data_IF_293942335286
#
_entry.id   IF_293942335286
#
_cell.length_a   1.000
_cell.length_b   1.000
_cell.length_c   1.000
_cell.angle_alpha   90.00
_cell.angle_beta   90.00
_cell.angle_gamma   90.00
#
_symmetry.space_group_name_H-M   'P 1'
#
loop_
_entity.id
_entity.type
_entity.pdbx_description
1 polymer ?
#
# COMPACT_ATOMS: atom_id res chain seq x y z
N UNK A 1 0.31 12.19 26.57
CA UNK A 1 0.22 10.93 25.86
C UNK A 1 -0.22 11.50 24.53
N UNK A 2 0.45 11.30 23.49
CA UNK A 2 0.62 11.37 21.79
C UNK A 2 -0.49 11.39 21.47
N UNK A 3 -1.38 12.29 20.83
CA UNK A 3 -2.53 12.22 20.20
C UNK A 3 -2.11 11.32 18.48
N UNK A 4 -2.22 10.34 18.41
CA UNK A 4 -2.49 9.11 17.22
C UNK A 4 -3.28 10.30 16.25
N UNK A 5 -2.49 10.99 15.42
CA UNK A 5 -3.45 11.87 14.22
C UNK A 5 -4.00 10.71 13.55
N UNK A 6 -5.00 9.99 13.52
CA UNK A 6 -6.06 9.75 12.72
C UNK A 6 -5.63 9.81 11.14
N UNK A 7 -4.98 8.85 10.63
CA UNK A 7 -5.44 8.77 8.81
C UNK A 7 -6.61 7.46 8.57
N UNK A 8 -7.55 7.56 7.91
CA UNK A 8 -6.94 6.47 6.44
C UNK A 8 -7.97 7.08 5.31
N UNK A 9 -8.69 8.41 5.35
CA UNK A 9 -9.40 8.79 4.45
C UNK A 9 -8.81 9.98 4.02
N UNK A 10 -8.39 9.91 2.20
CA UNK A 10 -7.84 11.00 2.15
C UNK A 10 -9.06 12.96 1.33
N UNK A 11 -9.03 13.02 1.88
CA UNK A 11 -9.47 14.26 1.99
C UNK A 11 -8.16 15.21 0.66
N UNK A 12 -9.11 15.21 -0.12
CA UNK A 12 -8.22 16.00 -1.54
C UNK A 12 -7.69 17.15 -0.98
N UNK A 13 -6.31 17.48 0.00
CA UNK A 13 -5.67 18.49 0.66
C UNK A 13 -5.32 18.76 -0.74
N UNK A 14 -5.81 20.48 -0.98
CA UNK A 14 -5.45 21.21 -1.84
C UNK A 14 -4.04 22.16 -1.72
N UNK A 15 -3.64 21.90 -0.49
CA UNK A 15 -2.42 22.89 -0.31
C UNK A 15 -1.43 22.50 0.29
N UNK A 16 -0.02 23.43 -0.71
CA UNK A 16 0.97 23.22 -0.19
C UNK A 16 1.93 23.70 0.90
N UNK A 17 1.99 23.35 1.58
CA UNK A 17 2.85 23.29 2.89
C UNK A 17 3.88 23.35 2.87
N UNK A 18 5.21 24.02 3.17
CA UNK A 18 6.32 23.58 3.42
C UNK A 18 7.09 22.63 4.24
N UNK A 19 6.10 21.97 5.52
CA UNK A 19 5.98 20.66 6.06
C UNK A 19 6.02 19.76 4.83
N UNK A 20 5.29 20.09 3.84
CA UNK A 20 4.99 18.90 2.95
C UNK A 20 6.15 19.10 2.62
N UNK A 21 6.80 20.06 1.74
CA UNK A 21 8.22 19.90 1.17
C UNK A 21 9.29 18.81 1.62
N UNK A 22 9.39 19.03 2.88
CA UNK A 22 10.63 18.52 3.90
C UNK A 22 10.47 16.76 3.99
N UNK A 23 8.60 17.08 3.88
CA UNK A 23 8.07 15.63 3.90
C UNK A 23 8.67 14.27 2.67
N UNK A 24 8.34 15.28 1.92
CA UNK A 24 8.03 14.59 0.08
C UNK A 24 9.97 14.09 -0.23
N UNK A 25 10.68 15.14 0.03
CA UNK A 25 12.09 14.47 0.23
C UNK A 25 12.62 13.63 1.03
N UNK A 26 11.90 13.85 2.81
CA UNK A 26 12.38 12.02 2.75
C UNK A 26 11.45 11.27 2.50
N UNK A 27 10.59 11.16 2.01
CA UNK A 27 10.22 10.04 1.20
C UNK A 27 10.63 9.90 0.23
N UNK A 28 11.12 10.90 -0.53
CA UNK A 28 11.85 10.53 -2.42
C UNK A 28 13.44 9.97 -1.39
N UNK A 29 13.86 10.29 -0.78
CA UNK A 29 15.20 9.87 -0.15
C UNK A 29 15.19 8.44 0.23
N UNK A 30 13.92 8.11 0.68
CA UNK A 30 13.80 6.59 0.87
C UNK A 30 13.48 5.63 -0.25
N UNK A 31 13.21 6.34 -1.18
CA UNK A 31 12.95 5.91 -2.79
C UNK A 31 11.53 5.37 -3.28
N UNK A 32 10.46 6.24 -2.21
CA UNK A 32 9.24 6.00 -2.43
C UNK A 32 8.66 7.50 -3.71
N UNK A 33 7.55 7.34 -4.65
CA UNK A 33 7.00 8.01 -5.32
C UNK A 33 6.37 9.03 -4.80
N UNK A 34 6.55 10.27 -4.11
CA UNK A 34 5.90 11.62 -3.77
C UNK A 34 5.62 12.40 -5.16
N UNK A 35 3.89 12.89 -5.72
CA UNK A 35 3.62 13.40 -6.09
C UNK A 35 3.81 14.74 -5.51
N UNK A 36 4.14 15.82 -6.20
CA UNK A 36 4.51 17.57 -6.26
C UNK A 36 3.24 18.01 -5.69
N UNK A 37 2.01 17.92 -6.04
CA UNK A 37 0.76 18.88 -6.11
C UNK A 37 -0.15 18.09 -5.09
N UNK A 38 0.00 17.05 -4.73
CA UNK A 38 -0.86 16.04 -4.04
C UNK A 38 -0.25 15.15 -3.32
N UNK A 39 -0.75 14.52 -2.18
CA UNK A 39 0.01 13.78 -0.91
C UNK A 39 -0.39 12.18 -1.47
N UNK A 40 -0.17 11.87 -2.72
CA UNK A 40 0.03 10.22 -3.16
C UNK A 40 1.37 10.20 -3.57
N UNK A 41 1.77 8.78 -2.81
CA UNK A 41 2.55 8.51 -3.07
C UNK A 41 2.43 6.54 -3.41
N UNK A 42 3.59 6.62 -3.94
CA UNK A 42 3.27 5.04 -4.97
C UNK A 42 4.86 4.59 -4.54
N UNK A 43 4.77 3.41 -4.42
CA UNK A 43 5.67 2.03 -3.83
C UNK A 43 5.76 1.52 -4.93
N UNK A 44 6.66 0.42 -4.94
CA UNK A 44 6.45 -0.68 -6.18
C UNK A 44 7.52 -1.90 -5.13
N UNK A 45 6.45 -2.67 -5.22
CA UNK A 45 6.35 -4.06 -4.49
C UNK A 45 7.33 -4.90 -5.67
N UNK A 46 8.50 -5.45 -5.52
CA UNK A 46 9.05 -6.25 -6.22
C UNK A 46 8.70 -7.71 -6.19
N UNK A 47 7.58 -8.78 -6.34
CA UNK A 47 7.23 -9.95 -5.75
C UNK A 47 7.64 -11.60 -6.22
N UNK A 48 7.80 -12.36 -5.47
CA UNK A 48 8.08 -13.97 -6.10
C UNK A 48 7.90 -13.70 -7.86
N UNK A 49 8.87 -14.21 -8.49
CA UNK A 49 8.98 -14.86 -9.83
C UNK A 49 7.72 -15.91 -10.12
N UNK A 50 7.56 -16.65 -8.78
CA UNK A 50 6.45 -17.90 -9.69
C UNK A 50 4.72 -17.45 -8.81
N UNK A 51 4.67 -16.14 -9.02
CA UNK A 51 3.59 -15.84 -8.73
C UNK A 51 2.80 -15.36 -9.76
N UNK A 52 1.64 -15.81 -9.88
CA UNK A 52 0.58 -15.62 -11.24
C UNK A 52 0.22 -14.40 -11.30
N UNK A 53 0.50 -13.49 -11.88
CA UNK A 53 0.26 -12.13 -12.20
C UNK A 53 -1.45 -12.21 -12.58
N UNK A 54 -2.31 -13.11 -12.86
CA UNK A 54 -3.39 -13.39 -13.19
C UNK A 54 -4.41 -13.63 -12.22
N UNK A 55 -3.79 -14.09 -10.78
CA UNK A 55 -4.25 -14.62 -10.07
C UNK A 55 -4.25 -13.75 -8.32
N UNK A 56 -5.32 -12.98 -8.32
CA UNK A 56 -5.58 -11.69 -7.40
C UNK A 56 -5.00 -11.90 -5.82
N UNK A 57 -5.01 -12.90 -5.55
CA UNK A 57 -5.37 -13.60 -4.40
C UNK A 57 -3.52 -13.93 -4.21
N UNK A 58 -3.14 -14.39 -5.57
CA UNK A 58 -1.53 -15.01 -5.00
C UNK A 58 -0.84 -13.40 -5.29
N UNK A 59 -1.66 -12.51 -6.13
CA UNK A 59 -0.50 -11.42 -5.84
C UNK A 59 -0.67 -10.44 -4.79
N UNK A 60 -2.11 -10.45 -4.86
CA UNK A 60 -2.02 -9.68 -2.94
C UNK A 60 -1.38 -10.13 -1.71
N UNK A 61 -1.19 -12.08 -1.54
CA UNK A 61 -0.28 -12.41 -0.54
C UNK A 61 1.12 -12.66 -0.98
N UNK A 62 1.55 -12.33 -1.95
CA UNK A 62 3.35 -11.88 -2.71
C UNK A 62 3.30 -10.12 -2.21
N UNK A 63 2.67 -9.86 -2.70
CA UNK A 63 2.44 -8.37 -1.92
C UNK A 63 2.95 -8.15 -0.20
N UNK A 64 1.71 -8.79 0.76
CA UNK A 64 1.78 -9.19 1.66
C UNK A 64 3.38 -9.30 2.43
N UNK A 65 3.77 -10.31 1.78
CA UNK A 65 5.33 -10.79 2.25
C UNK A 65 6.51 -9.64 2.16
N UNK A 66 6.10 -9.37 0.82
CA UNK A 66 7.46 -7.88 0.24
C UNK A 66 7.15 -7.04 1.66
N UNK A 67 5.61 -6.60 1.98
CA UNK A 67 6.04 -5.72 2.79
C UNK A 67 5.96 -6.14 4.13
N UNK A 68 5.84 -7.05 4.90
CA UNK A 68 6.68 -7.15 5.83
C UNK A 68 8.01 -7.46 5.95
N UNK A 69 8.41 -7.87 4.66
CA UNK A 69 9.78 -8.19 4.38
C UNK A 69 10.61 -6.77 4.40
N UNK A 70 9.94 -5.55 3.98
CA UNK A 70 9.99 -4.11 4.41
C UNK A 70 10.30 -3.63 5.68
N UNK A 71 8.66 -3.98 5.88
CA UNK A 71 8.86 -3.56 7.59
C UNK A 71 9.96 -3.80 8.53
N UNK A 72 10.70 -4.91 8.27
CA UNK A 72 10.98 -5.97 9.29
C UNK A 72 12.60 -5.47 8.85
N UNK A 73 12.92 -5.05 7.91
CA UNK A 73 14.22 -5.04 7.35
C UNK A 73 14.67 -3.56 7.47
N UNK A 74 16.00 -2.93 7.82
CA UNK A 74 16.54 -1.22 8.04
C UNK A 74 15.85 -1.03 6.97
N UNK A 75 15.98 0.44 7.12
CA UNK A 75 15.48 1.48 6.52
C UNK A 75 16.21 1.92 5.20
N UNK A 76 17.40 1.72 4.80
CA UNK A 76 18.10 1.77 4.03
C UNK A 76 18.31 1.05 2.76
N UNK A 77 16.55 -0.05 2.95
CA UNK A 77 16.55 -0.85 1.94
C UNK A 77 15.25 -0.74 1.23
N UNK A 78 14.70 0.04 2.43
CA UNK A 78 13.19 0.88 1.69
C UNK A 78 13.46 1.21 0.08
N UNK A 79 14.78 1.83 -0.26
CA UNK A 79 15.08 2.36 -1.99
C UNK A 79 14.64 1.08 -2.61
N UNK A 80 13.84 1.23 -3.50
CA UNK A 80 14.09 0.44 -4.81
C UNK A 80 13.12 1.52 -6.11
N UNK A 81 14.22 2.44 -6.62
CA UNK A 81 13.81 3.55 -7.53
C UNK A 81 14.59 3.06 -8.28
N UNK A 82 13.12 2.52 -9.66
CA UNK A 82 13.34 2.38 -10.95
C UNK A 82 14.26 1.09 -11.42
N UNK A 83 15.38 0.72 -11.14
CA UNK A 83 16.10 -0.32 -11.54
C UNK A 83 15.26 -1.44 -11.99
N UNK A 84 15.66 -2.23 -12.64
CA UNK A 84 14.78 -3.43 -13.14
C UNK A 84 14.78 -4.31 -11.97
N UNK A 85 13.82 -5.40 -11.62
CA UNK A 85 13.39 -6.39 -10.48
C UNK A 85 14.96 -7.00 -10.48
N UNK A 86 15.43 -7.68 -9.35
CA UNK A 86 16.52 -8.60 -9.35
C UNK A 86 16.30 -9.57 -9.58
N UNK A 87 16.70 -10.73 -10.32
CA UNK A 87 16.45 -12.15 -10.02
C UNK A 87 14.70 -12.54 -10.50
N UNK A 88 14.18 -11.85 -11.67
CA UNK A 88 13.05 -11.69 -12.42
C UNK A 88 12.05 -11.73 -11.92
N UNK A 89 11.86 -10.76 -10.51
CA UNK A 89 10.83 -10.45 -9.92
C UNK A 89 9.80 -10.09 -10.35
N UNK A 90 8.53 -9.98 -10.25
CA UNK A 90 7.52 -9.32 -10.72
C UNK A 90 7.29 -7.80 -9.92
N UNK A 91 6.78 -6.95 -10.72
CA UNK A 91 6.50 -6.05 -9.76
C UNK A 91 5.28 -5.12 -9.93
N UNK A 92 4.76 -5.06 -8.63
CA UNK A 92 4.11 -4.45 -8.96
C UNK A 92 3.68 -2.83 -8.20
N UNK A 93 2.70 -2.17 -8.67
CA UNK A 93 3.32 -0.73 -8.27
C UNK A 93 1.54 -0.50 -7.64
N UNK A 94 1.92 0.45 -6.13
CA UNK A 94 1.07 0.63 -5.32
C UNK A 94 0.58 2.20 -5.69
N UNK A 95 -0.31 2.82 -5.56
CA UNK A 95 -0.60 4.13 -5.12
C UNK A 95 -1.55 4.67 -4.57
N UNK A 96 -1.14 4.89 -3.88
CA UNK A 96 -2.62 5.72 -2.65
C UNK A 96 -1.94 6.97 -1.76
N UNK A 97 -3.04 7.89 -1.39
CA UNK A 97 -2.46 9.14 -0.94
C UNK A 97 -2.00 8.72 0.48
N UNK A 98 -1.37 8.89 1.09
CA UNK A 98 -0.81 8.95 2.19
C UNK A 98 -0.59 10.04 2.99
N UNK A 99 -0.37 10.28 4.45
CA UNK A 99 -0.51 10.91 5.61
C UNK A 99 1.26 10.76 6.28
N UNK A 100 1.96 9.93 6.09
CA UNK A 100 2.75 9.46 6.40
C UNK A 100 4.31 10.22 5.84
N UNK A 101 4.93 10.48 7.26
CA UNK A 101 6.45 10.92 7.37
C UNK A 101 7.44 10.19 7.02
N UNK A 102 7.64 8.78 7.49
CA UNK A 102 8.47 8.24 7.16
C UNK A 102 8.26 7.14 6.19
N UNK A 103 8.94 6.25 5.33
CA UNK A 103 9.20 5.00 5.00
C UNK A 103 8.08 4.17 5.50
N UNK A 104 8.31 3.63 6.56
CA UNK A 104 7.59 2.77 7.55
C UNK A 104 6.22 3.09 7.57
N UNK A 105 5.95 4.06 8.18
CA UNK A 105 4.84 4.40 7.97
C UNK A 105 3.74 4.51 6.85
N UNK A 106 4.56 4.72 5.52
CA UNK A 106 3.74 4.39 4.03
C UNK A 106 3.72 2.96 3.78
N UNK A 107 4.58 2.04 4.39
CA UNK A 107 4.58 0.66 4.32
C UNK A 107 3.03 0.08 5.37
N UNK A 108 3.17 0.70 5.96
CA UNK A 108 1.91 0.43 7.27
C UNK A 108 0.58 1.22 6.70
N UNK A 109 0.38 2.12 6.16
CA UNK A 109 -0.81 2.81 5.09
C UNK A 109 -0.56 1.12 3.99
N UNK A 110 -0.01 0.80 3.25
CA UNK A 110 -0.26 -0.14 2.33
C UNK A 110 -0.60 -1.40 2.95
N UNK A 111 0.23 -2.14 4.07
CA UNK A 111 -0.34 -3.32 4.46
C UNK A 111 -1.88 -2.98 5.28
N UNK A 112 -2.03 -1.80 5.51
CA UNK A 112 -3.70 -1.92 5.77
C UNK A 112 -4.92 -2.24 4.57
N UNK A 113 -4.25 -1.14 3.29
CA UNK A 113 -4.63 -1.50 2.47
C UNK A 113 -4.64 -2.96 1.56
N UNK A 114 -3.72 -3.95 2.03
CA UNK A 114 -3.38 -4.86 1.35
C UNK A 114 -4.84 -5.69 2.01
N UNK A 115 -4.45 -6.02 3.53
CA UNK A 115 -5.77 -6.47 4.55
C UNK A 115 -6.77 -6.13 3.64
N UNK A 116 -7.14 -5.30 3.13
CA UNK A 116 -8.67 -5.00 2.74
C UNK A 116 -8.88 -5.28 1.43
N UNK A 117 -7.77 -5.27 0.63
CA UNK A 117 -7.83 -6.57 -0.20
C UNK A 117 -7.92 -7.91 -0.15
N UNK A 118 -7.17 -8.44 0.79
CA UNK A 118 -7.72 -10.12 0.95
C UNK A 118 -9.05 -9.58 1.77
N UNK A 119 -9.60 -9.41 2.42
CA UNK A 119 -10.94 -9.36 3.09
C UNK A 119 -12.11 -9.62 1.62
N UNK A 120 -11.27 -8.49 0.98
CA UNK A 120 -12.51 -8.63 -0.12
C UNK A 120 -12.02 -9.75 -1.09
N UNK A 121 -10.83 -10.43 -1.55
CA UNK A 121 -10.95 -11.68 -2.23
C UNK A 121 -11.18 -12.80 -1.80
N UNK A 122 -11.44 -12.80 -0.24
CA UNK A 122 -11.76 -13.92 0.73
C UNK A 122 -13.21 -13.80 0.59
N UNK A 123 -13.92 -13.03 0.96
CA UNK A 123 -15.55 -12.91 0.28
C UNK A 123 -16.31 -12.38 -0.31
N UNK A 124 -15.43 -12.17 -1.27
CA UNK A 124 -16.38 -11.62 -2.82
C UNK A 124 -14.91 -12.35 -3.92
N UNK A 125 -14.96 -13.03 -4.69
CA UNK A 125 -13.74 -13.99 -5.29
C UNK A 125 -13.18 -13.54 -6.20
N UNK A 126 -13.66 -12.35 -6.97
CA UNK A 126 -13.15 -11.99 -8.78
C UNK A 126 -12.82 -10.03 -8.20
N UNK A 127 -11.61 -9.68 -8.88
CA UNK A 127 -11.58 -8.77 -9.21
C UNK A 127 -10.03 -8.79 -10.00
N UNK A 128 -10.05 -7.75 -11.34
CA UNK A 128 -8.78 -8.10 -11.74
C UNK A 128 -7.78 -6.93 -11.43
N UNK A 129 -6.50 -6.81 -12.34
CA UNK A 129 -5.48 -5.84 -12.32
C UNK A 129 -5.42 -4.81 -13.28
N UNK A 130 -5.38 -3.46 -13.39
CA UNK A 130 -5.02 -2.59 -12.20
C UNK A 130 -6.67 -2.62 -11.75
N UNK A 131 -6.64 -2.38 -10.55
CA UNK A 131 -7.79 -2.36 -9.16
C UNK A 131 -7.93 -1.09 -8.36
N UNK A 132 -9.04 -0.70 -8.38
CA UNK A 132 -9.01 0.45 -7.15
C UNK A 132 -9.84 -0.22 -5.93
N UNK A 133 -9.36 0.86 -5.27
CA UNK A 133 -10.04 0.06 -3.83
C UNK A 133 -10.50 1.18 -3.16
N UNK A 134 -12.15 1.54 -2.82
CA UNK A 134 -12.60 2.97 -2.19
C UNK A 134 -12.33 4.23 -3.37
N UNK A 135 -12.08 3.82 -4.09
CA UNK A 135 -11.94 5.44 -5.34
C UNK A 135 -10.29 5.94 -4.93
N UNK A 136 -9.34 5.27 -3.82
CA UNK A 136 -8.44 6.25 -3.70
C UNK A 136 -6.85 5.04 -3.74
N UNK A 137 -7.20 3.50 -3.34
CA UNK A 137 -5.56 2.85 -3.27
C UNK A 137 -5.66 2.29 -4.84
N UNK A 138 -4.56 2.33 -5.26
CA UNK A 138 -4.56 1.67 -6.73
C UNK A 138 -3.82 0.46 -6.71
N UNK A 139 -3.71 -0.51 -7.75
CA UNK A 139 -2.84 -1.47 -7.03
C UNK A 139 -2.93 -1.80 -9.20
N UNK A 140 -1.70 -2.09 -9.47
CA UNK A 140 -1.31 -2.48 -11.08
C UNK A 140 0.00 -3.49 -10.69
N UNK A 141 -0.16 -4.58 -11.83
CA UNK A 141 1.40 -5.06 -12.33
C UNK A 141 1.55 -4.61 -13.69
N UNK A 142 2.52 -3.43 -13.26
CA UNK A 142 3.55 -3.46 -14.63
C UNK A 142 3.36 -3.98 -15.95
N UNK A 143 2.36 -3.10 -16.71
CA UNK A 143 2.63 -2.38 -18.27
C UNK A 143 1.60 -1.62 -17.70
N UNK A 144 1.85 -0.15 -17.69
CA UNK A 144 0.57 0.78 -17.18
C UNK A 144 0.44 1.09 -19.06
N UNK A 145 -0.79 0.20 -19.70
CA UNK A 145 -1.29 0.23 -20.54
C UNK A 145 -2.64 1.79 -20.34
N UNK A 146 -2.51 2.81 -21.07
CA UNK A 146 -3.47 4.32 -20.25
C UNK A 146 -5.15 3.68 -20.50
N UNK A 147 -5.07 2.44 -21.24
CA UNK A 147 -6.85 1.85 -21.77
C UNK A 147 -6.94 1.13 -20.95
N UNK A 148 -6.79 0.48 -20.27
CA UNK A 148 -7.13 -0.87 -19.44
C UNK A 148 -8.00 -0.29 -18.36
N UNK A 149 -9.22 -1.08 -18.54
CA UNK A 149 -10.93 -0.72 -17.79
C UNK A 149 -10.00 -1.12 -16.24
N UNK A 150 -10.23 -0.30 -15.07
CA UNK A 150 -9.89 -0.14 -13.81
C UNK A 150 -10.92 -1.39 -13.09
N UNK A 151 -10.69 -1.98 -12.06
CA UNK A 151 -12.13 -2.74 -11.55
C UNK A 151 -11.74 -1.44 -10.24
N UNK A 152 -13.29 -1.26 -9.79
CA UNK A 152 -13.94 -0.70 -8.46
C UNK A 152 -14.08 -1.97 -7.45
N UNK A 153 -13.44 -2.06 -6.67
CA UNK A 153 -13.43 -2.30 -5.59
C UNK A 153 -13.59 -1.67 -4.01
N UNK A 154 -14.80 -2.04 -2.84
CA UNK A 154 -14.71 -1.75 -1.56
C UNK A 154 -14.70 -2.58 -0.78
N UNK A 155 -14.82 -2.43 0.66
CA UNK A 155 -15.10 -2.68 1.56
C UNK A 155 -16.21 -2.80 2.23
N UNK A 156 -16.91 -1.98 1.19
CA UNK A 156 -18.71 -1.71 1.89
C UNK A 156 -19.59 -3.04 0.84
N UNK A 157 -18.38 -3.05 -0.52
CA UNK A 157 -19.05 -4.42 -0.90
C UNK A 157 -19.12 -6.40 -0.09
N UNK A 158 -17.96 -6.25 0.52
CA UNK A 158 -17.95 -7.11 1.89
C UNK A 158 -18.64 -7.10 3.17
N UNK A 159 -19.48 -5.75 2.96
CA UNK A 159 -20.05 -5.73 4.42
C UNK A 159 -19.81 -5.11 5.23
N UNK A 160 -18.71 -4.12 5.16
CA UNK A 160 -18.35 -2.86 5.93
C UNK A 160 -19.24 -2.03 5.78
N UNK A 161 -19.97 -0.94 6.80
CA UNK A 161 -20.56 0.23 6.52
C UNK A 161 -19.79 1.63 5.87
N UNK A 162 -18.43 1.35 6.17
CA UNK A 162 -17.63 2.27 5.97
C UNK A 162 -15.90 1.93 6.05
N UNK A 163 -15.29 2.41 5.82
CA UNK A 163 -13.25 2.19 5.93
C UNK A 163 -13.33 2.18 7.43
N UNK A 164 -13.65 3.46 8.05
CA UNK A 164 -13.90 3.63 9.38
C UNK A 164 -14.10 1.98 9.99
N UNK A 165 -15.42 1.46 9.79
CA UNK A 165 -16.10 0.46 10.28
C UNK A 165 -15.54 -0.78 9.68
N UNK A 166 -14.89 -0.84 8.75
CA UNK A 166 -13.49 -1.95 8.10
C UNK A 166 -12.25 -1.91 9.69
N UNK A 167 -11.41 -0.27 9.56
CA UNK A 167 -10.61 -0.70 10.60
C UNK A 167 -11.04 -0.95 12.03
N UNK A 168 -12.27 -0.88 12.63
CA UNK A 168 -12.27 -0.73 13.96
C UNK A 168 -12.84 -2.24 14.32
N UNK A 169 -12.98 -3.17 12.97
CA UNK A 169 -13.83 -4.55 13.06
C UNK A 169 -12.31 -5.39 13.00
N UNK A 170 -11.33 -4.84 11.87
CA UNK A 170 -10.21 -6.09 11.40
C UNK A 170 -8.83 -5.70 12.50
N UNK A 171 -9.24 -4.31 12.99
CA UNK A 171 -8.08 -4.17 13.88
C UNK A 171 -6.48 -4.24 13.54
N UNK A 172 -6.01 -3.59 12.45
CA UNK A 172 -4.58 -3.73 11.66
C UNK A 172 -3.68 -4.53 12.62
N UNK A 173 -2.84 -5.27 12.42
CA UNK A 173 -1.58 -5.75 13.62
C UNK A 173 -0.08 -5.65 12.57
N UNK A 174 0.36 -5.14 12.62
CA UNK A 174 1.59 -4.89 11.95
C UNK A 174 2.83 -5.61 12.53
N UNK A 175 4.35 -6.35 11.01
CA UNK A 175 4.74 -7.04 11.66
C UNK A 175 5.75 -6.05 12.69
N UNK A 176 6.49 -6.97 13.60
CA UNK A 176 7.48 -6.54 15.00
C UNK A 176 8.67 -6.85 13.97
N UNK A 177 9.56 -5.26 14.10
CA UNK A 177 10.72 -5.47 13.29
C UNK A 177 11.73 -6.01 14.34
N UNK A 178 11.34 -6.12 15.87
CA UNK A 178 12.27 -6.02 16.90
C UNK A 178 12.38 -7.85 17.10
N UNK A 179 11.13 -8.31 16.80
CA UNK A 179 10.45 -9.62 16.96
C UNK A 179 9.65 -10.32 16.18
N UNK A 180 10.82 -10.34 14.73
CA UNK A 180 10.07 -11.11 13.32
C UNK A 180 9.17 -12.02 13.85
N UNK A 181 8.20 -12.12 12.72
CA UNK A 181 7.17 -13.08 13.33
C UNK A 181 5.75 -13.09 14.63
N UNK A 182 5.96 -11.79 14.69
CA UNK A 182 5.19 -11.64 15.88
C UNK A 182 4.73 -10.13 14.85
N UNK A 183 3.71 -9.73 15.66
CA UNK A 183 2.92 -8.55 15.11
C UNK A 183 2.25 -7.24 16.33
N UNK A 184 2.18 -6.42 16.54
CA UNK A 184 1.80 -5.46 17.12
C UNK A 184 0.55 -4.77 16.92
N UNK A 185 -0.22 -4.13 17.47
CA UNK A 185 -1.77 -4.10 16.81
C UNK A 185 -1.64 -2.53 16.56
N UNK A 186 -2.69 -2.18 15.96
CA UNK A 186 -2.54 -0.70 15.38
C UNK A 186 -3.18 0.22 17.01
#
# INVERSE_FOLDING_TARGET
>A
MDTLATPLKPRKRTTTSAFDASRKRTLREAGLRAEEHTNIVGIYLDIDPRTSPQDPEDVILASRRELERRMTEEEARYANPRGKPRNHRIRVYWRFPSGAQTAEEVFKEAWIYNMAFEDILEKRKEFGFPVLLDGCCMVDILVPDRDRKVNDVSVTNVGYFSWEDFLSKVKPAFPDKDNPGTYVGF
#
